data_IF_057065681072
#
_entry.id   IF_057065681072
#
_cell.length_a   1.000
_cell.length_b   1.000
_cell.length_c   1.000
_cell.angle_alpha   90.00
_cell.angle_beta   90.00
_cell.angle_gamma   90.00
#
_symmetry.space_group_name_H-M   'P 1'
#
loop_
_entity.id
_entity.type
_entity.pdbx_description
1 polymer ?
#
# COMPACT_ATOMS: atom_id res chain seq x y z
N UNK A 1 13.49 -9.07 3.21
CA UNK A 1 13.11 -9.19 1.68
C UNK A 1 13.14 -7.36 1.41
N UNK A 2 13.06 -7.04 0.27
CA UNK A 2 12.55 -5.60 -0.06
C UNK A 2 11.12 -5.23 -0.32
N UNK A 3 11.49 -4.15 0.38
CA UNK A 3 10.04 -3.50 0.19
C UNK A 3 9.64 -3.16 -1.42
N UNK A 4 8.42 -3.66 -1.28
CA UNK A 4 8.27 -3.74 -2.79
C UNK A 4 7.37 -2.67 -3.26
N UNK A 5 7.33 -1.30 -2.50
CA UNK A 5 7.06 0.14 -3.18
C UNK A 5 7.63 0.14 -4.05
N UNK A 6 7.51 0.73 -5.59
CA UNK A 6 8.28 1.17 -6.70
C UNK A 6 9.42 1.93 -5.74
N UNK A 7 10.41 1.82 -6.60
CA UNK A 7 11.51 2.94 -6.22
C UNK A 7 12.53 2.68 -4.78
N UNK A 8 11.72 1.49 -3.62
CA UNK A 8 12.10 2.16 -2.65
C UNK A 8 13.53 0.85 -2.40
N UNK A 9 14.21 1.11 -1.67
CA UNK A 9 15.71 0.17 -1.37
C UNK A 9 15.84 0.00 0.06
N UNK A 10 14.63 0.02 1.14
CA UNK A 10 14.21 0.03 2.47
C UNK A 10 13.32 -1.56 2.57
N UNK A 11 14.22 -2.46 3.51
CA UNK A 11 13.86 -3.71 3.93
C UNK A 11 12.66 -3.27 4.26
N UNK A 12 11.93 -4.42 4.36
CA UNK A 12 10.38 -4.97 5.04
C UNK A 12 10.04 -4.86 6.53
N UNK A 13 9.24 -4.28 6.99
CA UNK A 13 8.64 -4.46 7.89
C UNK A 13 7.64 -4.69 8.64
N UNK A 14 6.55 -4.63 7.52
CA UNK A 14 5.11 -4.81 7.60
C UNK A 14 4.44 -5.28 6.40
N UNK A 15 3.95 -6.70 7.19
CA UNK A 15 2.93 -7.19 5.76
C UNK A 15 1.82 -6.86 5.68
N UNK A 16 1.08 -6.62 4.80
CA UNK A 16 -0.44 -6.13 4.23
C UNK A 16 -0.80 -7.19 3.63
N UNK A 17 -2.11 -7.76 4.19
CA UNK A 17 -3.37 -8.87 3.38
C UNK A 17 -4.45 -8.06 2.82
N UNK A 18 -3.83 -7.77 1.46
CA UNK A 18 -5.06 -7.47 0.06
C UNK A 18 -5.47 -8.77 -0.08
N UNK A 19 -5.32 -8.49 -1.74
CA UNK A 19 -6.06 -9.90 -2.43
C UNK A 19 -4.87 -10.64 -2.55
N UNK A 20 -3.19 -10.34 -2.35
CA UNK A 20 -2.19 -10.85 -2.09
C UNK A 20 -1.05 -10.42 -0.88
N UNK A 21 -0.53 -11.22 0.16
CA UNK A 21 0.21 -10.28 0.87
C UNK A 21 1.68 -9.11 0.05
N UNK A 22 1.27 -7.91 0.77
CA UNK A 22 2.44 -7.31 -0.13
C UNK A 22 3.08 -6.65 1.12
N UNK A 23 4.31 -6.78 0.83
CA UNK A 23 5.70 -6.49 2.16
C UNK A 23 5.95 -5.04 1.58
N UNK A 24 5.50 -4.22 2.54
CA UNK A 24 6.11 -2.72 2.94
C UNK A 24 7.04 -2.49 3.82
N UNK A 25 7.56 -1.45 4.56
CA UNK A 25 8.79 -0.86 5.02
C UNK A 25 7.94 -0.24 5.51
N UNK A 26 8.05 0.33 7.13
CA UNK A 26 7.14 1.45 7.86
C UNK A 26 6.68 2.85 7.06
N UNK A 27 7.44 3.69 6.84
CA UNK A 27 7.31 4.69 5.89
C UNK A 27 6.40 4.32 4.63
N UNK A 28 6.62 3.80 3.89
CA UNK A 28 5.82 3.30 2.64
C UNK A 28 4.39 2.59 3.49
N UNK A 29 4.24 2.04 4.61
CA UNK A 29 3.16 1.72 5.18
C UNK A 29 2.10 2.98 5.65
N UNK A 30 3.03 3.55 6.46
CA UNK A 30 2.28 5.17 6.70
C UNK A 30 1.92 5.86 5.51
N UNK A 31 2.13 6.35 4.78
CA UNK A 31 1.85 6.40 3.57
C UNK A 31 0.55 5.92 2.59
N UNK A 32 0.68 5.01 2.85
CA UNK A 32 -0.40 4.17 2.24
C UNK A 32 -1.58 4.57 3.16
N UNK A 33 -1.54 4.12 4.83
CA UNK A 33 -2.41 4.43 5.38
C UNK A 33 -3.14 5.56 5.25
N UNK A 34 -2.27 7.00 5.13
CA UNK A 34 -2.45 7.89 4.76
C UNK A 34 -3.69 8.31 3.52
N UNK A 35 -3.28 7.79 2.84
CA UNK A 35 -4.47 7.56 1.35
C UNK A 35 -5.26 6.89 1.71
N UNK A 36 -5.20 5.29 2.52
CA UNK A 36 -6.31 5.02 3.31
C UNK A 36 -7.23 6.05 3.90
N UNK A 37 -7.06 6.43 4.46
CA UNK A 37 -7.62 7.69 5.52
C UNK A 37 -7.84 8.53 4.68
N UNK A 38 -7.17 9.14 3.85
CA UNK A 38 -8.38 9.92 2.95
C UNK A 38 -9.41 9.47 1.95
N UNK A 39 -9.18 8.54 1.34
CA UNK A 39 -9.98 7.52 0.18
C UNK A 39 -11.68 7.53 1.41
N UNK A 40 -11.00 7.32 2.36
CA UNK A 40 -12.60 6.69 3.66
C UNK A 40 -12.75 8.01 4.09
N UNK A 41 -11.98 9.26 4.52
CA UNK A 41 -12.97 10.54 4.08
C UNK A 41 -13.79 11.17 3.03
N UNK A 42 -12.88 10.87 1.89
CA UNK A 42 -13.75 11.00 0.38
C UNK A 42 -14.52 10.54 0.12
N UNK A 43 -15.17 8.75 0.12
CA UNK A 43 -15.76 8.12 -0.11
C UNK A 43 -17.07 8.13 0.90
N UNK A 44 -16.83 7.50 2.03
CA UNK A 44 -17.80 7.61 3.28
C UNK A 44 -17.59 5.83 3.26
N UNK A 45 -16.47 4.99 2.84
CA UNK A 45 -16.17 3.71 2.75
C UNK A 45 -14.68 3.34 2.96
N UNK A 46 -14.73 2.84 4.19
CA UNK A 46 -13.64 2.27 4.74
C UNK A 46 -13.07 1.24 4.67
N UNK A 47 -13.27 0.79 3.16
CA UNK A 47 -13.18 -0.46 2.64
C UNK A 47 -11.70 -0.86 1.89
N UNK A 48 -10.58 -1.54 2.50
CA UNK A 48 -9.69 -1.60 2.03
C UNK A 48 -9.68 -2.34 0.37
N UNK A 49 -10.58 -3.07 0.48
CA UNK A 49 -10.79 -3.31 -0.84
C UNK A 49 -11.58 -2.33 -2.23
N UNK A 50 -11.73 -0.84 -1.82
CA UNK A 50 -11.75 0.12 -2.48
C UNK A 50 -10.68 0.65 -2.95
N UNK A 51 -9.70 0.39 -2.41
CA UNK A 51 -8.12 0.50 -3.39
C UNK A 51 -7.69 -0.18 -4.63
N UNK A 52 -8.18 0.73 -5.56
CA UNK A 52 -6.92 0.22 -7.12
C UNK A 52 -6.13 0.14 -7.09
N UNK A 53 -5.35 -0.61 -6.48
CA UNK A 53 -3.48 -0.96 -6.15
C UNK A 53 -3.00 -1.27 -7.51
N UNK A 54 -3.00 -0.79 -7.83
CA UNK A 54 -2.10 -0.76 -9.38
C UNK A 54 -0.68 -1.28 -9.20
N UNK A 55 -0.52 -2.25 -9.42
CA UNK A 55 0.60 -3.28 -9.82
C UNK A 55 1.42 -2.99 -11.26
N UNK A 56 2.61 -2.45 -11.18
CA UNK A 56 3.13 -2.10 -12.27
C UNK A 56 4.51 -2.35 -11.86
N UNK A 57 5.31 -3.62 -13.41
CA UNK A 57 6.47 -4.07 -13.42
C UNK A 57 6.88 -4.76 -11.86
N UNK A 58 5.65 -5.44 -11.52
CA UNK A 58 6.11 -6.09 -9.98
C UNK A 58 5.99 -5.69 -8.86
N UNK A 59 5.88 -4.44 -9.09
CA UNK A 59 6.00 -3.56 -7.54
C UNK A 59 4.78 -2.18 -7.66
N UNK A 60 4.25 -2.16 -6.15
CA UNK A 60 3.35 -1.83 -5.90
C UNK A 60 2.92 -0.32 -6.32
N UNK A 61 1.66 0.38 -6.87
CA UNK A 61 1.52 1.64 -6.82
C UNK A 61 0.07 2.10 -6.58
N UNK A 62 -0.64 2.96 -5.63
CA UNK A 62 -1.38 3.47 -5.09
C UNK A 62 -1.84 4.92 -6.48
N UNK A 63 -3.07 4.44 -6.87
CA UNK A 63 -3.86 4.98 -7.91
C UNK A 63 -5.26 5.37 -7.67
#
# INVERSE_FOLDING_TARGET
MPCRYTGCKKEEEIIIMLDRPIELCREHFNKFQKVLERLALKNGASRVRDLKVKKRRGRVRLG
#
